data_IF_718301613427
#
_entry.id   IF_718301613427
#
_cell.length_a   1.000
_cell.length_b   1.000
_cell.length_c   1.000
_cell.angle_alpha   90.00
_cell.angle_beta   90.00
_cell.angle_gamma   90.00
#
_symmetry.space_group_name_H-M   'P 1'
#
loop_
_entity.id
_entity.type
_entity.pdbx_description
1 polymer ?
#
# COMPACT_ATOMS: atom_id res chain seq x y z
N UNK A 1 -7.88 7.48 -32.87
CA UNK A 1 -6.74 6.63 -32.73
C UNK A 1 -7.21 6.31 -31.35
N UNK A 2 -7.88 5.36 -30.93
CA UNK A 2 -7.65 4.92 -29.95
C UNK A 2 -6.90 4.93 -28.77
N UNK A 3 -7.10 5.18 -27.77
CA UNK A 3 -5.92 5.73 -26.26
C UNK A 3 -5.43 4.32 -26.35
N UNK A 4 -4.00 4.23 -26.53
CA UNK A 4 -3.35 2.58 -25.99
C UNK A 4 -3.26 3.15 -24.44
N UNK A 5 -3.47 1.65 -24.37
CA UNK A 5 -3.72 1.42 -22.47
C UNK A 5 -2.24 2.29 -21.91
N UNK A 6 -1.92 2.62 -21.58
CA UNK A 6 -0.70 3.18 -20.39
C UNK A 6 -0.21 1.89 -19.53
N UNK A 7 0.42 0.86 -19.65
CA UNK A 7 0.72 -0.14 -18.80
C UNK A 7 1.45 0.21 -18.22
N UNK A 8 2.06 1.29 -17.82
CA UNK A 8 2.83 1.71 -16.61
C UNK A 8 1.92 2.79 -15.93
N UNK A 9 0.80 2.76 -16.28
CA UNK A 9 0.04 4.06 -15.54
C UNK A 9 -0.44 3.47 -14.52
N UNK A 10 -0.76 2.49 -14.22
CA UNK A 10 -0.91 1.73 -12.66
C UNK A 10 -0.03 2.06 -12.01
N UNK A 11 1.26 0.90 -12.73
CA UNK A 11 2.28 1.51 -11.08
C UNK A 11 2.52 2.98 -10.62
N UNK A 12 2.62 3.67 -11.86
CA UNK A 12 3.16 5.52 -11.23
C UNK A 12 1.86 5.76 -10.33
N UNK A 13 0.44 5.28 -10.49
CA UNK A 13 -0.65 5.55 -9.44
C UNK A 13 -0.33 4.90 -8.14
N UNK A 14 0.13 3.60 -7.87
CA UNK A 14 0.49 2.96 -7.18
C UNK A 14 1.82 3.45 -6.21
N UNK A 15 2.67 4.15 -7.12
CA UNK A 15 4.07 4.96 -6.29
C UNK A 15 3.54 5.99 -5.96
N UNK A 16 2.40 6.70 -6.62
CA UNK A 16 2.44 7.98 -6.23
C UNK A 16 1.24 7.67 -5.28
N UNK A 17 0.33 6.99 -5.05
CA UNK A 17 -0.87 6.36 -4.01
C UNK A 17 0.34 6.00 -2.66
N UNK A 18 1.24 5.28 -2.68
CA UNK A 18 2.14 5.05 -1.41
C UNK A 18 3.26 5.99 -0.91
N UNK A 19 3.65 6.54 -2.16
CA UNK A 19 4.36 8.06 -1.25
C UNK A 19 3.40 8.90 -0.37
N UNK A 20 2.02 9.04 -0.93
CA UNK A 20 0.92 10.06 -0.27
C UNK A 20 0.44 9.44 1.40
N UNK A 21 0.06 7.46 1.55
CA UNK A 21 0.51 7.17 2.03
C UNK A 21 1.43 7.19 3.10
N UNK A 22 2.71 7.02 3.02
CA UNK A 22 4.09 7.14 3.91
C UNK A 22 3.95 8.39 4.13
N UNK A 23 3.82 9.69 3.58
CA UNK A 23 3.83 10.73 3.93
C UNK A 23 2.63 11.48 5.14
N UNK A 24 1.38 11.30 4.98
CA UNK A 24 -0.13 11.75 5.41
C UNK A 24 -0.67 10.80 5.88
N UNK A 25 -0.26 9.34 6.02
CA UNK A 25 -1.55 8.43 6.38
C UNK A 25 -2.72 8.19 5.55
N UNK A 26 -3.87 7.44 6.27
CA UNK A 26 -4.66 6.69 6.10
C UNK A 26 -5.75 7.82 5.63
N UNK A 27 -5.64 9.07 6.42
CA UNK A 27 -6.63 10.08 6.14
C UNK A 27 -6.74 10.80 4.73
N UNK A 28 -5.56 11.05 4.19
CA UNK A 28 -5.14 11.48 2.67
C UNK A 28 -5.62 10.10 1.97
N UNK A 29 -5.55 9.19 1.82
CA UNK A 29 -6.00 8.38 0.71
C UNK A 29 -7.42 8.19 0.43
N UNK A 30 -7.69 9.37 -0.55
CA UNK A 30 -8.88 9.31 -1.03
C UNK A 30 -8.94 8.89 -2.68
N UNK A 31 -9.51 8.37 -3.44
CA UNK A 31 -9.63 8.40 -5.05
C UNK A 31 -9.73 9.65 -5.72
N UNK A 32 -10.36 10.94 -4.83
CA UNK A 32 -10.00 12.25 -5.75
C UNK A 32 -8.21 12.57 -5.05
N UNK A 33 -7.99 12.35 -4.54
CA UNK A 33 -6.45 12.96 -3.78
C UNK A 33 -5.61 12.35 -4.92
N UNK A 34 -5.57 10.48 -4.81
CA UNK A 34 -5.04 9.77 -5.47
C UNK A 34 -4.97 10.69 -6.76
N UNK A 35 -5.79 10.82 -7.67
CA UNK A 35 -6.12 11.35 -8.70
C UNK A 35 -5.00 12.27 -9.52
N UNK A 36 -5.42 13.55 -8.19
CA UNK A 36 -4.47 15.13 -8.09
C UNK A 36 -3.16 14.76 -7.82
N UNK A 37 -2.68 13.44 -7.27
CA UNK A 37 -1.35 13.10 -6.86
C UNK A 37 -0.68 12.78 -8.05
N UNK A 38 -1.02 11.61 -8.81
CA UNK A 38 -0.64 11.00 -9.84
C UNK A 38 -0.90 11.23 -10.98
N UNK A 39 -1.26 12.90 -10.66
CA UNK A 39 -1.86 13.57 -12.44
C UNK A 39 -2.58 13.01 -13.41
N UNK A 40 -3.77 12.12 -12.61
CA UNK A 40 -5.07 11.86 -13.74
C UNK A 40 -6.28 12.35 -13.12
N UNK A 41 -6.66 11.07 -13.43
CA UNK A 41 -8.56 11.69 -13.88
C UNK A 41 -9.01 10.51 -12.67
N UNK A 42 -9.77 10.83 -12.12
CA UNK A 42 -10.75 9.86 -11.09
C UNK A 42 -11.39 8.89 -11.73
N UNK A 43 -11.73 9.65 -12.76
CA UNK A 43 -12.88 8.27 -14.02
C UNK A 43 -11.14 7.15 -14.13
N UNK A 44 -10.08 7.49 -14.64
CA UNK A 44 -9.06 6.89 -14.93
C UNK A 44 -8.64 5.96 -13.50
N UNK A 45 -8.58 6.41 -12.67
CA UNK A 45 -8.45 5.55 -11.58
C UNK A 45 -9.62 4.47 -11.45
N UNK A 46 -10.49 4.80 -11.47
CA UNK A 46 -12.09 3.54 -11.08
C UNK A 46 -11.47 2.62 -12.77
N UNK A 47 -11.50 3.20 -13.59
CA UNK A 47 -11.50 2.29 -15.01
C UNK A 47 -9.75 1.19 -14.71
N UNK A 48 -9.68 1.02 -13.34
CA UNK A 48 -7.94 0.41 -13.04
C UNK A 48 -8.45 -0.02 -11.61
N UNK A 49 -9.03 0.95 -10.64
CA UNK A 49 -9.32 0.52 -9.53
C UNK A 49 -10.67 0.43 -9.18
N UNK A 50 -11.51 -0.65 -8.78
CA UNK A 50 -12.88 -0.69 -8.58
C UNK A 50 -13.73 0.31 -7.66
N UNK A 51 -12.73 0.39 -6.47
CA UNK A 51 -12.90 1.17 -5.66
C UNK A 51 -11.54 1.48 -4.46
N UNK A 52 -11.58 2.65 -3.66
CA UNK A 52 -10.42 2.85 -2.41
C UNK A 52 -10.07 1.57 -2.34
N UNK A 53 -10.87 0.29 -1.52
CA UNK A 53 -9.96 -1.54 -1.03
C UNK A 53 -9.76 -1.96 -2.09
N UNK A 54 -9.50 -1.95 -3.27
CA UNK A 54 -8.92 -2.44 -4.42
C UNK A 54 -7.68 -1.77 -4.43
N UNK A 55 -7.76 -0.14 -4.19
CA UNK A 55 -5.98 0.48 -4.01
C UNK A 55 -5.33 0.11 -2.67
N UNK A 56 -6.13 -0.20 -1.99
CA UNK A 56 -5.55 -0.33 -0.37
C UNK A 56 -5.19 -1.73 -0.27
N UNK A 57 -5.64 -2.80 -0.84
CA UNK A 57 -5.50 -3.91 -1.53
C UNK A 57 -3.54 -4.34 -1.48
N UNK A 58 -3.91 -3.01 -2.80
CA UNK A 58 -2.38 -3.14 -3.17
C UNK A 58 -1.07 -2.36 -2.79
N UNK A 59 -1.67 -1.30 -1.92
CA UNK A 59 -0.72 -0.67 -0.61
C UNK A 59 -0.25 -1.91 -0.24
N UNK A 60 -1.38 -2.74 0.89
CA UNK A 60 -1.01 -3.63 1.87
C UNK A 60 0.11 -4.51 1.23
N UNK A 61 -0.49 -5.08 0.11
CA UNK A 61 0.35 -5.83 -0.69
C UNK A 61 1.96 -5.53 -0.37
N UNK A 62 2.13 -4.46 -1.50
CA UNK A 62 3.41 -3.24 -1.30
C UNK A 62 4.08 -3.57 0.06
N UNK A 63 3.57 -2.91 1.13
CA UNK A 63 4.02 -2.98 2.31
C UNK A 63 4.36 -4.05 2.83
N UNK A 64 3.43 -5.27 2.28
CA UNK A 64 4.15 -6.25 2.96
C UNK A 64 5.47 -6.86 2.42
N UNK A 65 5.35 -6.53 1.05
CA UNK A 65 6.99 -7.05 0.43
C UNK A 65 7.84 -6.19 0.76
N UNK A 66 7.62 -5.00 1.07
CA UNK A 66 8.90 -4.43 1.67
C UNK A 66 9.33 -4.76 3.01
N UNK A 67 8.29 -4.88 4.33
CA UNK A 67 8.26 -5.82 5.56
C UNK A 67 8.86 -6.91 5.37
N UNK A 68 8.75 -7.97 4.63
CA UNK A 68 9.14 -9.59 4.12
C UNK A 68 10.59 -9.12 3.69
N UNK A 69 11.00 -7.90 2.95
CA UNK A 69 12.20 -7.86 2.58
C UNK A 69 13.14 -7.62 4.15
N UNK A 70 13.31 -6.72 4.50
CA UNK A 70 13.47 -6.26 5.38
C UNK A 70 14.13 -7.20 6.64
N UNK A 71 13.17 -8.16 6.81
CA UNK A 71 13.49 -9.46 7.79
C UNK A 71 13.81 -10.25 7.02
N UNK A 72 13.58 -10.53 6.21
CA UNK A 72 13.99 -12.14 5.16
C UNK A 72 15.62 -13.00 5.48
N UNK A 73 16.00 -11.79 5.78
CA UNK A 73 18.01 -12.61 5.97
C UNK A 73 18.06 -12.09 7.35
N UNK A 74 16.74 -12.16 8.63
CA UNK A 74 17.33 -12.54 9.74
C UNK A 74 17.45 -14.14 10.26
N UNK A 75 18.87 -14.28 11.23
CA UNK A 75 19.19 -15.56 11.54
C UNK A 75 18.56 -15.99 12.87
N UNK A 76 18.16 -15.36 14.07
CA UNK A 76 17.70 -15.55 14.66
C UNK A 76 16.32 -14.72 15.08
N UNK A 77 14.93 -15.33 15.88
CA UNK A 77 13.53 -14.72 16.12
C UNK A 77 14.12 -12.85 16.71
N UNK A 78 14.98 -13.07 18.03
CA UNK A 78 15.25 -11.65 18.22
C UNK A 78 15.92 -10.49 17.50
N UNK A 79 16.49 -10.95 15.93
CA UNK A 79 16.97 -10.20 15.29
C UNK A 79 15.50 -9.45 14.26
N UNK A 80 14.87 -10.85 13.87
CA UNK A 80 13.89 -10.56 13.37
C UNK A 80 12.95 -9.61 13.85
N UNK A 81 12.52 -9.64 15.41
CA UNK A 81 11.60 -8.66 15.86
C UNK A 81 12.83 -7.09 15.98
N UNK A 82 13.48 -7.08 16.02
CA UNK A 82 14.40 -5.76 15.63
C UNK A 82 14.13 -5.28 14.57
N UNK A 83 14.31 -6.11 13.65
CA UNK A 83 13.90 -5.63 12.17
C UNK A 83 12.50 -5.06 11.87
N UNK A 84 12.11 -5.85 12.45
CA UNK A 84 10.56 -5.36 11.98
C UNK A 84 10.41 -3.88 12.92
N UNK A 85 10.62 -4.11 14.38
CA UNK A 85 10.55 -2.58 15.19
C UNK A 85 11.32 -1.55 14.22
N UNK A 86 12.60 -1.55 13.49
CA UNK A 86 13.29 -1.12 13.10
C UNK A 86 12.48 -0.25 11.48
N UNK A 87 11.97 -1.19 11.11
CA UNK A 87 11.34 -1.08 9.62
C UNK A 87 10.10 -0.17 10.32
N UNK A 88 8.74 -0.10 11.34
CA UNK A 88 7.97 0.47 11.74
C UNK A 88 8.26 1.80 12.13
N UNK A 89 9.68 1.86 12.56
CA UNK A 89 10.33 3.16 12.71
C UNK A 89 10.75 3.98 12.33
N UNK A 90 10.74 3.67 10.73
CA UNK A 90 11.30 4.02 9.78
C UNK A 90 10.00 4.27 8.77
N UNK A 91 9.08 3.47 9.10
CA UNK A 91 7.66 3.93 8.38
C UNK A 91 6.41 3.55 9.05
N UNK A 92 6.20 4.69 10.09
CA UNK A 92 5.04 4.46 11.00
C UNK A 92 3.88 4.22 10.26
N UNK A 93 3.51 5.12 9.17
CA UNK A 93 2.36 4.93 8.66
C UNK A 93 1.60 3.45 7.77
N UNK A 94 3.06 2.71 7.40
CA UNK A 94 2.94 1.41 7.09
C UNK A 94 2.53 0.38 8.22
N UNK A 95 2.39 0.43 9.18
CA UNK A 95 1.88 -0.24 10.43
C UNK A 95 0.32 -0.53 9.78
N UNK A 96 -0.73 0.80 9.41
CA UNK A 96 -1.76 0.88 9.69
C UNK A 96 -2.42 -0.08 8.23
N UNK A 97 -1.04 -0.26 7.08
CA UNK A 97 -1.70 -1.04 6.24
C UNK A 97 -1.42 -2.65 6.28
N UNK A 98 -0.41 -2.98 7.41
CA UNK A 98 0.19 -4.14 7.68
C UNK A 98 -1.18 -4.84 8.87
N UNK A 99 -1.48 -3.75 9.89
CA UNK A 99 -1.89 -4.23 11.11
C UNK A 99 -3.59 -4.38 10.76
N UNK A 100 -4.44 -3.10 9.91
CA UNK A 100 -6.09 -3.46 9.27
C UNK A 100 -6.44 -4.67 8.45
N UNK A 101 -5.17 -5.37 7.72
CA UNK A 101 -5.51 -7.07 7.57
C UNK A 101 -5.84 -7.84 8.15
N UNK A 102 -5.23 -8.09 9.40
CA UNK A 102 -5.30 -9.07 10.79
C UNK A 102 -6.76 -8.20 11.31
N UNK A 103 -7.08 -7.15 11.21
CA UNK A 103 -8.74 -6.82 11.85
C UNK A 103 -9.51 -7.96 10.78
N UNK A 104 -9.58 -7.63 9.71
CA UNK A 104 -10.51 -8.31 8.27
C UNK A 104 -10.10 -9.83 8.26
N UNK A 105 -8.83 -10.35 8.32
CA UNK A 105 -8.63 -11.52 8.65
C UNK A 105 -9.36 -12.29 10.01
N UNK A 106 -9.11 -11.72 11.04
CA UNK A 106 -9.89 -11.70 11.88
C UNK A 106 -11.22 -12.00 12.15
N UNK A 107 -12.44 -10.77 11.53
CA UNK A 107 -13.31 -10.29 11.14
C UNK A 107 -13.80 -11.66 10.51
N UNK A 108 -12.91 -12.68 9.54
CA UNK A 108 -13.39 -13.82 8.58
C UNK A 108 -13.84 -14.87 9.64
N UNK A 109 -12.91 -14.97 10.34
CA UNK A 109 -12.44 -16.59 10.88
C UNK A 109 -11.61 -17.33 10.23
N UNK A 110 -10.53 -16.71 9.23
CA UNK A 110 -9.53 -17.55 8.73
C UNK A 110 -8.61 -17.84 10.05
N UNK A 111 -8.72 -19.11 10.68
CA UNK A 111 -7.74 -19.38 11.31
C UNK A 111 -7.63 -20.59 10.99
#
# INVERSE_FOLDING_TARGET
MPRKPDARLEGRILDAAYRMWSQRGERALTMRSVARFSGTTTLTLYERFSNNGSLLAHLRRRARLKLFAAIQSSRTPTQACRRVLDFFGSHPNDFGLISEDWAIAFARGEH
#
